data_IF_651213127960
#
_entry.id   IF_651213127960
#
_cell.length_a   1.000
_cell.length_b   1.000
_cell.length_c   1.000
_cell.angle_alpha   90.00
_cell.angle_beta   90.00
_cell.angle_gamma   90.00
#
_symmetry.space_group_name_H-M   'P 1'
#
loop_
_entity.id
_entity.type
_entity.pdbx_description
1 polymer ?
#
# COMPACT_ATOMS: atom_id res chain seq x y z
N UNK A 1 18.76 -43.92 -27.26
CA UNK A 1 17.49 -42.73 -27.47
C UNK A 1 16.76 -41.96 -26.81
N UNK A 2 16.04 -42.95 -25.73
CA UNK A 2 14.95 -42.41 -25.02
C UNK A 2 16.14 -41.72 -23.92
N UNK A 3 16.50 -41.59 -23.64
CA UNK A 3 18.16 -41.30 -22.83
C UNK A 3 17.85 -39.84 -22.79
N UNK A 4 18.43 -39.35 -24.11
CA UNK A 4 18.35 -37.83 -24.39
C UNK A 4 16.62 -36.81 -23.78
N UNK A 5 15.93 -37.92 -23.93
CA UNK A 5 14.83 -37.11 -24.35
C UNK A 5 13.92 -36.93 -22.56
N UNK A 6 14.40 -37.28 -21.64
CA UNK A 6 14.33 -37.32 -20.52
C UNK A 6 14.92 -36.29 -19.66
N UNK A 7 16.35 -36.07 -19.83
CA UNK A 7 17.52 -35.14 -19.69
C UNK A 7 16.43 -33.45 -19.29
N UNK A 8 16.08 -33.51 -21.06
CA UNK A 8 15.67 -31.93 -21.66
C UNK A 8 14.00 -32.01 -21.54
N UNK A 9 13.06 -32.91 -20.70
CA UNK A 9 12.24 -32.62 -20.14
C UNK A 9 12.36 -32.42 -18.20
N UNK A 10 13.15 -32.94 -17.49
CA UNK A 10 13.16 -32.86 -16.23
C UNK A 10 13.89 -31.76 -16.38
N UNK A 11 15.00 -30.93 -17.20
CA UNK A 11 15.52 -29.64 -17.33
C UNK A 11 14.23 -28.19 -17.85
N UNK A 12 13.29 -28.83 -18.17
CA UNK A 12 12.10 -27.92 -18.25
C UNK A 12 10.83 -27.84 -17.21
N UNK A 13 11.36 -29.00 -16.59
CA UNK A 13 10.04 -29.55 -15.38
C UNK A 13 10.62 -28.72 -14.12
N UNK A 14 12.19 -28.37 -13.99
CA UNK A 14 13.05 -27.75 -12.81
C UNK A 14 13.26 -26.15 -13.69
N UNK A 15 13.18 -25.39 -14.33
CA UNK A 15 13.09 -24.06 -14.85
C UNK A 15 11.67 -23.90 -14.59
N UNK A 16 10.46 -24.63 -14.53
CA UNK A 16 9.36 -24.40 -14.35
C UNK A 16 8.93 -24.26 -12.85
N UNK A 17 9.50 -25.17 -11.82
CA UNK A 17 9.15 -25.06 -10.79
C UNK A 17 9.96 -23.83 -10.10
N UNK A 18 11.11 -23.43 -10.63
CA UNK A 18 11.70 -22.45 -10.07
C UNK A 18 11.10 -20.91 -10.31
N UNK A 19 10.06 -21.45 -11.36
CA UNK A 19 9.65 -19.41 -11.78
C UNK A 19 8.10 -19.49 -10.69
N UNK A 20 8.03 -20.24 -10.27
CA UNK A 20 7.09 -20.20 -9.60
C UNK A 20 7.11 -19.64 -8.11
N UNK A 21 7.88 -20.02 -7.32
CA UNK A 21 9.03 -19.46 -6.04
C UNK A 21 9.19 -18.21 -6.22
N UNK A 22 8.87 -17.37 -7.15
CA UNK A 22 9.64 -15.79 -6.93
C UNK A 22 7.92 -14.66 -6.88
N UNK A 23 6.79 -15.77 -6.58
CA UNK A 23 5.67 -15.27 -6.36
C UNK A 23 5.86 -14.24 -4.45
N UNK A 24 6.00 -13.08 -4.99
CA UNK A 24 5.82 -11.88 -3.55
C UNK A 24 4.46 -12.23 -2.77
N UNK A 25 4.78 -12.35 -1.22
CA UNK A 25 3.77 -12.71 -0.70
C UNK A 25 2.84 -11.81 -0.63
N UNK A 26 1.51 -12.07 -0.18
CA UNK A 26 0.37 -11.24 -0.15
C UNK A 26 0.40 -10.57 1.28
N UNK A 27 1.07 -9.28 1.18
CA UNK A 27 0.85 -7.84 1.76
C UNK A 27 -0.87 -8.04 2.03
N UNK A 28 -1.24 -8.50 2.76
CA UNK A 28 -3.24 -7.67 2.42
C UNK A 28 -3.29 -6.63 2.61
N UNK A 29 -3.39 -6.31 1.19
CA UNK A 29 -4.09 -4.81 0.99
C UNK A 29 -4.90 -4.51 1.72
N UNK A 30 -4.67 -3.41 2.70
CA UNK A 30 -4.80 -2.73 3.71
C UNK A 30 -5.95 -1.57 3.01
N UNK A 31 -7.11 -2.25 2.77
CA UNK A 31 -8.45 -1.27 2.47
C UNK A 31 -8.64 0.13 3.22
N UNK A 32 -8.88 1.10 2.74
CA UNK A 32 -9.36 2.27 3.82
C UNK A 32 -10.17 1.99 4.16
N UNK A 33 -10.39 2.20 5.42
CA UNK A 33 -11.62 2.79 6.42
C UNK A 33 -11.60 3.88 7.64
N UNK A 34 -12.77 4.54 7.19
CA UNK A 34 -12.95 5.90 7.38
C UNK A 34 -12.90 5.61 9.28
N UNK A 35 -13.65 4.22 9.74
CA UNK A 35 -13.15 4.74 11.19
C UNK A 35 -11.98 4.25 12.26
N UNK A 36 -11.50 3.89 11.40
CA UNK A 36 -9.90 3.29 11.81
C UNK A 36 -9.13 4.14 11.53
N UNK A 37 -9.71 5.31 10.20
CA UNK A 37 -8.42 6.34 10.14
C UNK A 37 -8.44 7.28 10.82
N UNK A 38 -10.04 7.78 11.49
CA UNK A 38 -9.42 8.57 12.72
C UNK A 38 -9.22 8.29 14.00
N UNK A 39 -10.01 7.15 14.23
CA UNK A 39 -9.45 5.78 15.00
C UNK A 39 -7.87 6.01 15.45
N UNK A 40 -7.11 6.36 14.30
CA UNK A 40 -5.24 6.19 14.36
C UNK A 40 -4.99 7.39 14.09
N UNK A 41 -5.63 8.30 14.44
CA UNK A 41 -5.67 10.05 14.64
C UNK A 41 -5.57 9.83 16.67
N UNK A 42 -6.48 9.89 16.62
CA UNK A 42 -6.94 9.58 18.23
C UNK A 42 -6.30 8.71 18.70
N UNK A 43 -5.53 7.64 18.86
CA UNK A 43 -4.52 6.81 19.64
C UNK A 43 -3.52 6.73 19.04
N UNK A 44 -3.01 7.70 18.46
CA UNK A 44 -1.32 8.10 17.17
C UNK A 44 -0.84 6.84 16.82
N UNK A 45 -2.09 6.03 15.70
CA UNK A 45 -1.24 4.51 15.22
C UNK A 45 -1.12 4.96 13.90
N UNK A 46 -0.10 5.82 13.53
CA UNK A 46 0.60 6.64 12.62
C UNK A 46 0.62 5.34 11.54
N UNK A 47 1.50 3.97 12.02
CA UNK A 47 1.92 3.28 10.95
C UNK A 47 0.45 2.54 9.98
N UNK A 48 -0.90 2.85 10.86
CA UNK A 48 -1.94 2.34 10.06
C UNK A 48 -2.70 3.15 9.30
N UNK A 49 -2.56 4.98 9.42
CA UNK A 49 -2.54 5.95 9.43
C UNK A 49 -1.93 5.84 7.63
N UNK A 50 -0.60 5.63 7.72
CA UNK A 50 0.18 5.71 6.39
C UNK A 50 -0.31 4.51 5.34
N UNK A 51 -0.68 3.48 6.34
CA UNK A 51 -1.07 2.10 5.33
C UNK A 51 -2.07 2.96 4.21
N UNK A 52 -3.38 3.53 5.23
CA UNK A 52 -4.54 3.62 4.97
C UNK A 52 -3.74 5.05 3.30
N UNK A 53 -3.35 5.91 3.68
CA UNK A 53 -2.79 7.04 2.75
C UNK A 53 -1.82 6.11 1.84
N UNK A 54 -1.22 5.19 1.60
CA UNK A 54 -0.48 5.13 1.01
C UNK A 54 -1.73 3.87 -0.27
N UNK A 55 -2.93 3.53 0.28
CA UNK A 55 -4.11 2.88 0.01
C UNK A 55 -4.58 3.72 -1.21
N UNK A 56 -4.73 5.31 -0.34
CA UNK A 56 -5.71 6.28 -1.14
C UNK A 56 -5.09 7.18 -2.15
N UNK A 57 -3.39 6.85 -1.80
CA UNK A 57 -2.49 6.96 -3.19
C UNK A 57 -2.63 5.98 -4.44
N UNK A 58 -2.79 4.84 -3.94
CA UNK A 58 -2.26 3.68 -4.73
C UNK A 58 -3.48 3.46 -5.74
N UNK A 59 -4.30 3.71 -5.43
CA UNK A 59 -6.00 3.44 -5.54
C UNK A 59 -6.01 5.06 -6.48
N UNK A 60 -5.74 5.53 -6.06
CA UNK A 60 -6.33 7.15 -6.54
C UNK A 60 -7.61 7.72 -6.41
N UNK A 61 -8.27 7.25 -4.79
CA UNK A 61 -9.12 7.23 -4.88
C UNK A 61 -9.64 8.86 -4.27
N UNK A 62 -8.84 9.92 -4.27
CA UNK A 62 -9.36 11.75 -3.76
C UNK A 62 -9.52 11.95 -5.53
N UNK A 63 -9.00 11.29 -6.35
CA UNK A 63 -9.14 12.28 -8.25
C UNK A 63 -10.60 12.28 -8.33
N UNK A 64 -10.96 13.56 -8.58
CA UNK A 64 -12.38 13.79 -9.31
C UNK A 64 -13.55 14.08 -7.63
N UNK A 65 -13.36 13.60 -6.68
CA UNK A 65 -14.19 14.10 -5.52
C UNK A 65 -14.23 15.72 -4.92
N UNK A 66 -14.79 16.06 -5.21
CA UNK A 66 -15.02 17.25 -4.64
C UNK A 66 -14.54 17.29 -2.75
N UNK A 67 -14.79 18.96 -2.28
CA UNK A 67 -14.24 19.15 -1.01
C UNK A 67 -15.11 18.68 -0.11
N UNK A 68 -16.45 18.30 -0.31
CA UNK A 68 -17.33 17.69 0.83
C UNK A 68 -17.40 16.57 0.59
N UNK A 69 -16.94 15.70 -0.59
CA UNK A 69 -17.30 14.42 -0.23
C UNK A 69 -15.45 13.65 0.21
N UNK A 70 -14.37 14.66 0.35
CA UNK A 70 -13.04 14.63 0.66
C UNK A 70 -13.26 14.54 2.53
N UNK A 71 -13.77 16.19 2.64
CA UNK A 71 -14.32 15.70 4.18
C UNK A 71 -15.21 14.87 5.01
N UNK A 72 -15.58 14.19 3.73
CA UNK A 72 -17.06 12.75 4.20
C UNK A 72 -16.09 11.95 4.53
N UNK A 73 -15.14 11.50 3.66
CA UNK A 73 -14.47 10.45 3.41
C UNK A 73 -13.20 9.95 4.49
N UNK A 74 -12.45 11.53 4.76
CA UNK A 74 -10.89 11.37 5.59
C UNK A 74 -11.33 12.39 6.90
N UNK A 75 -12.43 12.92 6.93
CA UNK A 75 -12.82 13.65 8.05
C UNK A 75 -12.33 15.34 8.14
N UNK A 76 -12.41 15.97 9.09
CA UNK A 76 -12.26 17.39 8.72
C UNK A 76 -10.50 17.97 8.72
N UNK A 77 -9.92 18.16 7.77
CA UNK A 77 -8.42 18.68 7.82
C UNK A 77 -8.42 19.56 8.58
N UNK A 78 -6.99 18.97 9.07
CA UNK A 78 -6.29 20.35 9.94
C UNK A 78 -6.00 21.45 9.65
N UNK A 79 -6.09 22.61 10.31
CA UNK A 79 -6.18 24.48 10.52
C UNK A 79 -5.22 24.35 10.44
N UNK A 80 -4.40 24.97 9.62
CA UNK A 80 -3.17 25.86 9.44
C UNK A 80 -2.99 27.18 9.46
N UNK A 81 -2.07 28.05 9.73
CA UNK A 81 -2.90 29.47 9.54
C UNK A 81 -2.09 30.13 7.58
N UNK A 82 -1.84 29.32 7.02
CA UNK A 82 -1.61 29.70 6.27
C UNK A 82 -2.08 28.42 4.44
N UNK A 83 -2.89 28.05 4.94
CA UNK A 83 -3.60 26.96 4.21
C UNK A 83 -4.37 27.89 2.92
N UNK A 84 -3.93 27.80 1.63
CA UNK A 84 -4.57 28.12 0.83
C UNK A 84 -6.88 27.08 0.62
N UNK A 85 -7.09 28.26 -0.14
CA UNK A 85 -8.87 27.44 0.03
C UNK A 85 -8.74 26.27 -0.96
N UNK A 86 -8.24 26.15 -1.48
CA UNK A 86 -8.09 24.98 -2.74
C UNK A 86 -7.09 23.43 -2.24
N UNK A 87 -6.64 23.93 -0.86
CA UNK A 87 -5.71 23.10 -0.09
C UNK A 87 -6.12 22.68 0.88
N UNK A 88 -6.20 21.09 1.24
CA UNK A 88 -6.31 20.48 2.21
C UNK A 88 -4.89 19.33 2.86
N UNK A 89 -5.13 19.51 4.34
CA UNK A 89 -3.96 18.90 5.13
C UNK A 89 -4.59 17.79 6.14
N UNK A 90 -4.16 16.93 6.00
CA UNK A 90 -4.25 15.22 6.32
C UNK A 90 -3.10 14.66 6.93
N UNK A 91 -2.32 14.64 8.76
CA UNK A 91 -0.54 14.74 9.06
C UNK A 91 -1.21 12.72 9.20
N UNK A 92 0.01 12.52 8.64
CA UNK A 92 0.12 11.39 8.07
C UNK A 92 1.67 10.96 9.12
N UNK A 93 1.91 11.52 10.45
CA UNK A 93 3.17 11.15 10.99
C UNK A 93 4.18 10.40 10.47
N UNK A 94 5.39 10.63 10.40
CA UNK A 94 6.90 10.07 9.79
C UNK A 94 7.30 9.39 10.41
N UNK A 95 6.69 8.29 11.18
CA UNK A 95 7.83 7.54 12.06
C UNK A 95 8.66 6.84 10.87
N UNK A 96 9.86 7.26 10.31
CA UNK A 96 11.33 6.70 9.36
C UNK A 96 10.71 5.65 10.01
N UNK A 97 10.15 4.49 9.30
CA UNK A 97 9.91 2.66 9.28
C UNK A 97 11.02 2.93 7.82
N UNK A 98 12.29 2.75 7.85
CA UNK A 98 13.12 2.03 7.00
C UNK A 98 12.47 0.83 6.43
N UNK A 99 11.63 0.92 5.23
CA UNK A 99 10.97 -0.10 4.14
C UNK A 99 12.74 -0.63 3.87
N UNK A 100 13.25 -1.61 4.68
CA UNK A 100 13.82 -2.40 4.03
C UNK A 100 13.18 -3.37 3.26
N UNK A 101 12.64 -3.06 2.45
CA UNK A 101 12.85 -4.11 1.08
C UNK A 101 13.68 -4.96 0.95
N UNK A 102 14.65 -5.95 1.83
CA UNK A 102 15.76 -6.85 1.86
C UNK A 102 14.99 -7.99 1.05
N UNK A 103 14.85 -7.88 -0.13
CA UNK A 103 14.66 -9.27 -1.07
C UNK A 103 15.86 -9.54 -1.24
N UNK A 104 16.54 -10.67 -0.07
CA UNK A 104 17.49 -11.64 0.07
C UNK A 104 17.68 -12.30 -0.92
N UNK A 105 18.49 -12.52 -2.23
CA UNK A 105 18.57 -13.26 -3.26
C UNK A 105 19.01 -14.97 -3.01
#
# INVERSE_FOLDING_TARGET
MKDKQYVKFFGIIMLLTLLITTGCGNDKVLVFDKEKWIEAKANESWSLRQKMAQYLIGEQTLIGKDKMEIIELLGKPEEYSNVSKDEMYYTISLQLYSTKHSCIA
#
